data_IF_777231523131
#
_entry.id   IF_777231523131
#
_cell.length_a   1.000
_cell.length_b   1.000
_cell.length_c   1.000
_cell.angle_alpha   90.00
_cell.angle_beta   90.00
_cell.angle_gamma   90.00
#
_symmetry.space_group_name_H-M   'P 1'
#
loop_
_entity.id
_entity.type
_entity.pdbx_description
1 polymer ?
#
# COMPACT_ATOMS: atom_id res chain seq x y z
N UNK A 1 -5.97 14.64 -8.26
CA UNK A 1 -8.06 14.64 -7.22
C UNK A 1 -6.95 14.57 -5.52
N UNK A 2 -8.32 14.00 -5.53
CA UNK A 2 -8.65 13.94 -3.92
C UNK A 2 -7.55 13.11 -3.13
N UNK A 3 -7.21 11.86 -3.74
CA UNK A 3 -6.18 10.84 -3.18
C UNK A 3 -4.84 11.51 -3.90
N UNK A 4 -4.18 11.65 -2.94
CA UNK A 4 -2.58 12.33 -3.53
C UNK A 4 -1.30 10.93 -3.26
N UNK A 5 -1.58 10.00 -2.34
CA UNK A 5 -0.32 8.98 -1.78
C UNK A 5 -0.97 7.61 -2.02
N UNK A 6 -0.17 6.60 -1.90
CA UNK A 6 -0.41 5.56 -1.82
C UNK A 6 0.79 4.34 -0.90
N UNK A 7 -0.08 3.91 0.18
CA UNK A 7 1.28 3.46 0.67
C UNK A 7 1.18 1.48 0.76
N UNK A 8 1.53 0.78 1.14
CA UNK A 8 1.77 -0.65 1.50
C UNK A 8 1.39 -0.85 2.93
N UNK A 9 0.35 -1.45 3.47
CA UNK A 9 0.52 -1.78 5.06
C UNK A 9 1.03 -3.40 4.84
N UNK A 10 2.68 -3.71 5.63
CA UNK A 10 3.29 -4.72 5.66
C UNK A 10 2.94 -5.32 7.16
N UNK A 11 2.14 -4.58 7.92
CA UNK A 11 1.54 -5.24 9.38
C UNK A 11 2.67 -5.29 10.55
N UNK A 12 2.40 -5.41 11.58
CA UNK A 12 3.12 -5.33 12.94
C UNK A 12 3.82 -6.56 12.75
N UNK A 13 4.97 -6.95 13.56
CA UNK A 13 5.13 -8.43 14.10
C UNK A 13 4.58 -9.82 14.30
N UNK A 14 3.46 -8.77 15.32
CA UNK A 14 2.46 -9.50 15.53
C UNK A 14 1.55 -10.44 14.11
N UNK A 15 1.32 -9.68 13.46
CA UNK A 15 0.42 -9.69 12.69
C UNK A 15 0.94 -10.54 11.39
N UNK A 16 2.05 -10.24 11.14
CA UNK A 16 2.96 -10.68 9.97
C UNK A 16 3.28 -12.78 10.71
N UNK A 17 3.94 -12.42 11.53
CA UNK A 17 3.86 -14.26 12.53
C UNK A 17 2.51 -14.76 12.55
N UNK A 18 1.34 -14.32 12.78
CA UNK A 18 -0.12 -14.80 12.56
C UNK A 18 -0.06 -14.93 11.33
N UNK A 19 -0.17 -14.39 10.07
CA UNK A 19 -0.10 -14.01 8.81
C UNK A 19 0.85 -15.66 8.81
N UNK A 20 1.71 -15.71 8.72
CA UNK A 20 2.72 -16.78 8.52
C UNK A 20 2.18 -18.42 8.43
N UNK A 21 1.47 -18.25 9.67
CA UNK A 21 0.19 -19.71 10.54
C UNK A 21 -0.46 -19.81 9.72
N UNK A 22 -1.27 -18.85 8.47
CA UNK A 22 -2.39 -19.67 7.72
C UNK A 22 -1.35 -20.65 6.96
N UNK A 23 -2.50 -21.41 6.27
CA UNK A 23 -2.04 -23.05 5.45
C UNK A 23 -1.50 -22.35 4.44
N UNK A 24 -1.76 -21.99 3.30
CA UNK A 24 -1.32 -21.47 1.97
C UNK A 24 -0.15 -20.92 2.25
N UNK A 25 0.00 -19.60 3.71
CA UNK A 25 0.98 -19.10 3.57
C UNK A 25 2.17 -19.83 4.12
N UNK A 26 1.60 -20.62 5.09
CA UNK A 26 2.64 -22.03 5.65
C UNK A 26 3.46 -22.68 5.10
N UNK A 27 2.65 -22.91 4.23
CA UNK A 27 3.57 -24.48 3.08
C UNK A 27 4.12 -23.70 1.93
N UNK A 28 4.07 -21.95 1.59
CA UNK A 28 4.70 -21.52 0.73
C UNK A 28 6.23 -21.01 1.21
N UNK A 29 6.38 -20.94 2.64
CA UNK A 29 7.05 -20.26 3.44
C UNK A 29 7.95 -21.83 3.39
N UNK A 30 7.59 -22.68 4.53
CA UNK A 30 8.44 -24.01 3.92
C UNK A 30 9.17 -24.63 2.58
N UNK A 31 8.78 -24.06 1.52
CA UNK A 31 9.19 -24.45 0.17
C UNK A 31 10.06 -23.30 -0.08
N UNK A 32 10.20 -22.15 0.76
CA UNK A 32 11.21 -21.01 0.75
C UNK A 32 12.52 -21.43 1.24
N UNK A 33 12.24 -22.70 2.59
CA UNK A 33 12.89 -22.74 3.43
C UNK A 33 13.24 -22.22 4.87
N UNK A 34 11.50 -21.80 5.02
CA UNK A 34 11.64 -20.81 6.15
C UNK A 34 10.31 -21.36 6.81
N UNK A 35 9.62 -20.65 8.23
CA UNK A 35 8.71 -21.00 8.85
C UNK A 35 7.70 -19.70 9.03
N UNK A 36 8.74 -18.75 8.76
CA UNK A 36 7.64 -16.95 9.06
C UNK A 36 8.25 -16.41 7.78
N UNK A 37 7.43 -15.36 8.03
CA UNK A 37 7.34 -14.48 6.99
C UNK A 37 9.03 -13.39 7.70
N UNK A 38 9.33 -12.49 8.47
CA UNK A 38 10.08 -12.34 9.35
C UNK A 38 11.21 -13.45 9.02
N UNK A 39 11.03 -14.39 9.14
CA UNK A 39 12.34 -15.27 8.46
C UNK A 39 12.94 -15.31 7.05
N UNK A 40 11.93 -15.04 6.30
CA UNK A 40 11.94 -14.99 4.76
C UNK A 40 12.91 -13.65 4.42
N UNK A 41 11.85 -12.52 5.07
CA UNK A 41 12.70 -10.88 5.08
C UNK A 41 13.80 -11.14 5.29
N UNK A 42 14.12 -11.43 6.56
CA UNK A 42 15.75 -11.56 6.98
C UNK A 42 16.91 -12.54 6.17
N UNK A 43 16.26 -13.63 5.52
CA UNK A 43 16.81 -14.42 4.79
C UNK A 43 17.46 -13.64 3.28
N UNK A 44 16.30 -13.29 2.68
CA UNK A 44 15.89 -12.24 1.19
C UNK A 44 16.57 -10.94 1.36
N UNK A 45 16.28 -10.17 2.84
CA UNK A 45 16.52 -8.84 2.33
C UNK A 45 16.67 -8.29 3.85
N UNK A 46 18.34 -8.74 4.20
CA UNK A 46 18.60 -8.40 5.79
C UNK A 46 18.87 -7.13 6.54
N UNK A 47 19.28 -6.06 5.29
CA UNK A 47 19.53 -4.58 5.29
C UNK A 47 18.02 -4.08 5.39
N UNK A 48 16.88 -4.50 4.80
CA UNK A 48 15.47 -3.93 5.21
C UNK A 48 14.98 -4.42 6.46
N UNK A 49 15.33 -5.82 6.51
CA UNK A 49 14.41 -6.56 7.81
C UNK A 49 15.53 -5.85 8.95
N UNK A 50 16.55 -5.36 8.76
CA UNK A 50 17.37 -4.79 10.32
C UNK A 50 16.20 -3.38 10.31
N UNK A 51 16.38 -2.62 9.48
CA UNK A 51 15.38 -1.66 9.62
C UNK A 51 14.18 -1.85 10.04
N UNK A 52 13.25 -2.62 9.83
CA UNK A 52 11.82 -2.84 10.02
C UNK A 52 12.11 -3.23 11.45
N UNK A 53 13.44 -3.63 12.07
CA UNK A 53 13.33 -4.19 13.64
C UNK A 53 13.97 -2.29 14.25
N UNK A 54 14.16 -1.43 13.51
CA UNK A 54 14.58 -0.47 14.48
C UNK A 54 13.34 1.07 14.45
N UNK A 55 12.61 1.33 15.58
CA UNK A 55 11.85 2.71 15.40
C UNK A 55 12.11 3.51 14.23
N UNK A 56 11.05 3.97 13.90
CA UNK A 56 10.89 5.25 13.32
C UNK A 56 11.16 6.79 13.97
N UNK A 57 11.59 7.80 13.42
CA UNK A 57 11.58 9.04 13.96
C UNK A 57 10.69 9.30 15.41
N UNK A 58 9.52 8.55 14.93
CA UNK A 58 8.45 9.16 16.01
C UNK A 58 8.16 8.05 17.17
N UNK A 59 9.39 7.06 17.11
CA UNK A 59 9.50 5.82 18.62
C UNK A 59 8.54 4.85 17.91
N UNK A 60 8.10 4.61 16.91
CA UNK A 60 7.23 3.46 16.54
C UNK A 60 7.91 2.25 15.92
N UNK A 61 7.82 1.19 16.08
CA UNK A 61 8.28 0.19 15.10
C UNK A 61 7.42 0.58 13.43
N UNK A 62 8.43 0.26 12.20
CA UNK A 62 7.90 0.17 11.09
C UNK A 62 6.50 -0.75 10.83
N UNK A 63 5.55 -0.22 10.22
CA UNK A 63 4.34 -1.03 9.96
C UNK A 63 4.06 -0.73 8.49
N UNK A 64 4.79 -0.24 7.81
CA UNK A 64 4.05 0.67 6.49
C UNK A 64 5.62 0.85 5.70
N UNK A 65 5.49 0.38 4.13
CA UNK A 65 6.25 0.95 3.25
C UNK A 65 5.84 1.42 2.38
N UNK A 66 6.53 2.70 1.95
CA UNK A 66 5.61 4.03 1.19
C UNK A 66 7.16 4.29 0.79
N UNK A 67 6.85 5.06 -0.73
CA UNK A 67 7.91 5.75 -1.40
C UNK A 67 7.26 7.27 -1.33
N UNK A 68 8.32 8.09 -0.47
CA UNK A 68 7.97 9.27 -0.03
C UNK A 68 9.46 10.05 -0.25
N UNK A 69 9.65 11.07 -0.12
CA UNK A 69 11.01 12.02 -0.08
C UNK A 69 12.53 11.89 0.14
N UNK A 70 12.42 10.88 1.22
CA UNK A 70 13.66 9.80 1.30
C UNK A 70 14.18 8.50 0.33
N UNK A 71 13.17 8.27 -0.35
CA UNK A 71 12.88 7.18 -1.26
C UNK A 71 12.01 6.51 -0.46
N UNK A 72 11.85 4.87 -0.83
CA UNK A 72 11.24 3.93 -0.57
C UNK A 72 11.51 3.84 0.41
N UNK A 73 11.05 3.47 1.90
CA UNK A 73 11.10 3.84 3.08
C UNK A 73 10.21 3.25 4.07
N UNK A 74 11.09 2.05 5.34
CA UNK A 74 10.24 1.71 5.83
C UNK A 74 9.67 2.67 7.43
N UNK A 75 8.28 3.01 7.28
CA UNK A 75 7.55 4.22 8.31
C UNK A 75 6.36 3.43 9.23
N UNK A 76 6.25 3.85 10.55
CA UNK A 76 5.11 3.83 11.38
C UNK A 76 3.94 4.21 10.17
N UNK A 77 3.01 3.05 11.22
CA UNK A 77 1.47 3.65 10.83
C UNK A 77 1.47 5.01 11.34
N UNK A 78 1.35 5.39 12.46
CA UNK A 78 1.36 6.80 12.86
C UNK A 78 1.93 8.09 11.83
N UNK A 79 3.17 7.75 11.58
CA UNK A 79 3.47 8.76 10.20
C UNK A 79 3.08 8.64 9.55
N UNK A 80 2.95 7.40 8.77
CA UNK A 80 2.04 7.45 7.38
C UNK A 80 0.54 7.96 7.31
N UNK A 81 -0.16 7.54 8.61
CA UNK A 81 -1.69 8.13 8.55
C UNK A 81 -1.31 9.05 9.39
N UNK A 82 -0.81 10.32 9.69
CA UNK A 82 -0.68 11.57 9.81
C UNK A 82 -0.85 12.22 8.57
N UNK A 83 -2.20 12.37 8.41
CA UNK A 83 -3.07 13.20 6.92
C UNK A 83 -4.48 13.14 7.08
N UNK A 84 -5.08 14.14 6.34
CA UNK A 84 -6.88 14.43 6.65
C UNK A 84 -7.68 13.24 6.65
N UNK A 85 -7.36 12.84 5.41
CA UNK A 85 -7.95 11.40 5.26
C UNK A 85 -7.07 9.97 4.58
N UNK A 86 -7.56 9.28 4.93
CA UNK A 86 -7.19 7.59 5.09
C UNK A 86 -8.28 6.99 5.14
N UNK A 87 -7.92 5.75 3.59
CA UNK A 87 -8.71 4.67 3.21
C UNK A 87 -7.81 3.73 3.30
N UNK A 88 -8.27 2.25 3.84
CA UNK A 88 -7.75 1.06 4.23
C UNK A 88 -8.08 0.39 3.03
N UNK A 89 -7.54 -0.23 2.18
CA UNK A 89 -8.45 -0.90 1.10
C UNK A 89 -7.27 -2.61 1.27
N UNK A 90 -7.70 -3.39 1.14
CA UNK A 90 -8.20 -4.83 1.48
C UNK A 90 -8.01 -5.44 0.11
N UNK A 91 -6.77 -5.98 -0.39
CA UNK A 91 -6.78 -6.81 -1.83
C UNK A 91 -7.42 -8.16 -1.31
N UNK A 92 -8.70 -8.38 -2.20
CA UNK A 92 -9.25 -9.90 -2.67
C UNK A 92 -8.38 -10.91 -3.15
N UNK A 93 -7.34 -10.93 -2.63
CA UNK A 93 -5.89 -12.11 -3.02
C UNK A 93 -6.05 -12.99 -2.05
N UNK A 94 -5.41 -14.29 -2.42
CA UNK A 94 -5.27 -15.28 -1.39
C UNK A 94 -4.39 -14.84 -0.40
N UNK A 95 -4.45 -15.43 1.18
CA UNK A 95 -3.04 -14.88 2.01
C UNK A 95 -1.92 -15.04 1.48
N UNK A 96 -1.08 -15.75 0.54
CA UNK A 96 -0.24 -16.08 0.19
C UNK A 96 0.24 -15.28 -0.79
N UNK A 97 -0.78 -14.33 -1.62
CA UNK A 97 -0.31 -13.84 -2.84
C UNK A 97 0.01 -12.73 -2.37
N UNK A 98 -0.88 -11.77 -0.71
CA UNK A 98 -0.72 -10.89 -0.36
C UNK A 98 0.78 -10.69 0.16
N UNK A 99 1.16 -11.96 1.33
CA UNK A 99 2.27 -12.17 1.50
C UNK A 99 3.48 -11.86 0.27
N UNK A 100 3.07 -12.35 -0.82
CA UNK A 100 4.03 -12.34 -2.07
C UNK A 100 4.34 -10.93 -2.24
N UNK A 101 3.70 -10.07 -2.56
CA UNK A 101 3.29 -8.37 -2.37
C UNK A 101 4.18 -7.67 -1.63
N UNK A 102 4.54 -8.10 -0.65
CA UNK A 102 5.04 -7.75 0.91
C UNK A 102 6.49 -7.81 0.79
N UNK A 103 6.39 -9.39 0.25
CA UNK A 103 7.73 -9.83 0.15
C UNK A 103 8.97 -9.13 -1.53
N UNK A 104 7.62 -8.85 -1.89
CA UNK A 104 8.15 -8.02 -3.32
C UNK A 104 8.14 -6.53 -2.92
N UNK A 105 7.58 -6.22 -2.10
CA UNK A 105 7.74 -4.37 -1.37
C UNK A 105 9.16 -4.45 -1.14
N UNK A 106 9.41 -4.74 -0.20
CA UNK A 106 10.45 -5.42 0.52
C UNK A 106 12.42 -5.16 -0.22
N UNK A 107 11.72 -5.62 -1.36
CA UNK A 107 13.15 -5.40 -2.79
C UNK A 107 13.23 -4.29 -3.00
N UNK A 108 11.87 -3.20 -2.85
CA UNK A 108 12.24 -1.95 -3.38
C UNK A 108 12.50 -0.84 -1.94
N UNK A 109 13.54 -1.99 -0.97
CA UNK A 109 13.61 -0.76 0.25
C UNK A 109 14.86 0.11 0.14
N UNK A 110 15.28 1.05 0.20
CA UNK A 110 16.05 2.20 -0.09
C UNK A 110 16.36 2.70 -1.54
N UNK A 111 15.65 2.19 -2.11
CA UNK A 111 15.19 2.91 -3.61
C UNK A 111 14.78 4.63 -3.58
N UNK A 112 15.77 5.23 -4.13
CA UNK A 112 15.61 6.46 -4.33
C UNK A 112 14.05 7.08 -4.95
N UNK A 113 13.67 7.96 -4.10
CA UNK A 113 12.39 8.47 -4.45
C UNK A 113 12.85 9.52 -6.03
N UNK A 114 11.71 9.35 -6.94
CA UNK A 114 11.41 9.88 -8.28
C UNK A 114 10.85 10.98 -8.76
N UNK A 115 11.64 11.84 -8.53
CA UNK A 115 11.50 13.44 -8.43
C UNK A 115 11.19 13.74 -10.01
N UNK A 116 11.65 13.23 -10.69
CA UNK A 116 11.86 13.25 -12.02
C UNK A 116 10.62 13.13 -13.32
N UNK A 117 9.90 12.05 -11.75
CA UNK A 117 8.45 11.21 -12.99
C UNK A 117 8.93 10.54 -13.89
N UNK A 118 10.08 9.73 -13.98
CA UNK A 118 10.62 9.20 -15.22
C UNK A 118 10.18 8.00 -15.11
N UNK A 119 9.34 7.47 -15.15
CA UNK A 119 8.35 5.89 -15.07
C UNK A 119 9.00 5.24 -15.70
N UNK A 120 10.42 4.85 -16.71
CA UNK A 120 11.33 4.56 -17.26
C UNK A 120 12.02 3.71 -16.91
N UNK A 121 12.08 4.46 -15.73
CA UNK A 121 13.79 3.91 -15.09
C UNK A 121 13.28 3.02 -13.80
N UNK A 122 13.42 2.46 -13.27
CA UNK A 122 13.53 1.54 -12.37
C UNK A 122 14.25 2.05 -11.01
N UNK A 123 15.36 3.19 -10.82
CA UNK A 123 16.17 3.14 -10.42
C UNK A 123 15.56 4.22 -9.20
N UNK A 124 14.46 5.05 -9.77
CA UNK A 124 13.79 5.66 -8.63
C UNK A 124 12.16 5.49 -8.59
N UNK A 125 11.03 5.54 -7.56
CA UNK A 125 9.63 5.07 -7.44
C UNK A 125 8.92 6.05 -7.00
N UNK A 126 7.79 6.19 -7.37
CA UNK A 126 6.62 6.85 -6.72
C UNK A 126 5.92 6.15 -6.22
N UNK A 127 4.83 6.91 -5.31
CA UNK A 127 4.21 6.31 -4.17
C UNK A 127 3.34 5.25 -4.63
N UNK A 128 2.70 5.74 -5.71
CA UNK A 128 1.57 4.39 -6.33
C UNK A 128 2.57 3.28 -6.74
N UNK A 129 3.48 3.76 -7.72
CA UNK A 129 4.38 2.84 -8.62
C UNK A 129 4.13 1.46 -7.63
N UNK A 130 5.43 1.94 -6.50
CA UNK A 130 5.56 0.97 -5.65
C UNK A 130 4.53 0.06 -5.31
N UNK A 131 3.13 0.85 -5.17
CA UNK A 131 2.53 -0.57 -4.97
C UNK A 131 1.84 -1.33 -5.80
N UNK A 132 2.00 -0.72 -7.69
CA UNK A 132 1.54 -1.66 -7.81
C UNK A 132 2.40 -2.72 -8.70
N UNK A 133 3.97 -1.85 -8.32
CA UNK A 133 5.11 -3.24 -8.84
C UNK A 133 4.84 -4.37 -7.94
N UNK A 134 4.37 -3.63 -6.19
CA UNK A 134 4.30 -5.27 -5.33
C UNK A 134 3.56 -6.08 -6.04
N UNK A 135 2.24 -5.36 -6.21
CA UNK A 135 0.87 -6.33 -6.89
C UNK A 135 1.00 -6.98 -8.21
N UNK A 136 2.34 -6.80 -8.70
CA UNK A 136 1.93 -7.24 -10.74
C UNK A 136 1.97 -9.04 -10.25
N UNK A 137 1.23 -9.10 -11.24
CA UNK A 137 0.97 -11.32 -11.46
C UNK A 137 2.27 -11.06 -11.77
N UNK A 138 2.61 -12.55 -11.54
CA UNK A 138 4.29 -13.22 -11.75
C UNK A 138 3.68 -14.63 -11.84
N UNK A 139 4.45 -15.49 -12.20
CA UNK A 139 4.17 -17.06 -12.42
C UNK A 139 3.65 -17.86 -11.61
N UNK A 140 3.95 -17.63 -10.26
CA UNK A 140 3.40 -17.78 -9.31
C UNK A 140 2.60 -17.07 -8.53
N UNK A 141 2.18 -16.01 -8.23
CA UNK A 141 1.27 -15.35 -7.94
C UNK A 141 0.18 -14.65 -8.69
N UNK A 142 -0.84 -14.65 -8.09
CA UNK A 142 -2.11 -13.83 -8.50
C UNK A 142 -1.90 -12.54 -8.09
N UNK A 143 -1.62 -11.55 -9.10
CA UNK A 143 -1.41 -10.18 -8.91
C UNK A 143 -2.87 -8.99 -8.94
N UNK A 144 -2.98 -7.70 -8.66
CA UNK A 144 -3.94 -6.98 -8.79
C UNK A 144 -3.94 -6.16 -10.41
N UNK A 145 -4.96 -5.81 -11.01
CA UNK A 145 -4.89 -5.61 -12.10
C UNK A 145 -5.48 -3.81 -12.40
N UNK A 146 -4.63 -3.20 -11.75
CA UNK A 146 -4.45 -1.72 -11.42
C UNK A 146 -4.24 -0.89 -12.90
N UNK A 147 -4.91 0.37 -13.04
CA UNK A 147 -4.78 1.00 -13.56
C UNK A 147 -3.60 1.74 -14.44
N UNK A 148 -3.27 1.64 -15.68
CA UNK A 148 -1.61 2.27 -15.99
C UNK A 148 -2.46 3.19 -16.91
N UNK A 149 -2.35 4.51 -16.61
CA UNK A 149 -2.45 5.68 -17.29
C UNK A 149 -1.30 6.10 -18.48
N UNK A 150 -1.54 6.64 -19.56
CA UNK A 150 -0.28 7.21 -19.90
C UNK A 150 -0.51 8.74 -19.82
N UNK A 151 0.75 9.45 -19.27
CA UNK A 151 0.79 10.71 -18.58
C UNK A 151 1.99 11.33 -19.27
N UNK A 152 2.07 12.22 -20.49
CA UNK A 152 3.39 12.43 -21.08
C UNK A 152 4.41 11.74 -21.68
N UNK A 153 3.70 10.51 -22.00
CA UNK A 153 4.53 9.80 -22.69
C UNK A 153 4.73 8.24 -21.47
N UNK A 154 4.74 8.55 -20.29
CA UNK A 154 5.23 7.65 -19.63
C UNK A 154 3.62 6.86 -18.66
N UNK A 155 3.85 5.60 -18.29
CA UNK A 155 3.17 4.58 -17.47
C UNK A 155 2.60 5.44 -16.30
N UNK A 156 1.66 5.57 -15.73
CA UNK A 156 1.30 6.54 -14.09
C UNK A 156 0.37 5.43 -14.10
N UNK A 157 -0.01 5.59 -12.66
CA UNK A 157 -1.33 5.26 -11.55
C UNK A 157 -1.77 6.40 -11.25
N UNK A 158 -2.30 7.05 -11.19
CA UNK A 158 -2.96 8.40 -9.84
C UNK A 158 -3.07 7.85 -8.92
N UNK A 159 -2.87 8.22 -7.40
CA UNK A 159 -3.47 7.40 -6.40
C UNK A 159 -4.95 7.35 -6.19
N UNK A 160 -5.77 8.41 -7.35
CA UNK A 160 -7.71 8.36 -7.39
C UNK A 160 -8.08 7.70 -8.03
N UNK A 161 -6.77 6.96 -8.99
CA UNK A 161 -7.29 6.11 -10.25
C UNK A 161 -7.40 4.69 -8.94
N UNK A 162 -6.80 4.32 -8.12
CA UNK A 162 -7.28 3.11 -7.17
C UNK A 162 -8.68 2.98 -6.86
N UNK A 163 -9.39 4.36 -6.20
CA UNK A 163 -10.52 4.93 -5.77
C UNK A 163 -11.51 4.31 -6.98
N UNK A 164 -10.47 5.16 -7.65
CA UNK A 164 -12.06 5.41 -9.33
C UNK A 164 -12.09 3.61 -9.64
N UNK A 165 -10.80 2.84 -9.73
CA UNK A 165 -10.81 1.48 -10.07
C UNK A 165 -11.62 0.14 -8.97
N UNK A 166 -11.57 0.90 -7.70
CA UNK A 166 -12.51 0.66 -6.53
C UNK A 166 -14.06 0.42 -6.66
N UNK A 167 -14.39 1.98 -6.90
CA UNK A 167 -16.00 2.32 -7.40
C UNK A 167 -16.78 1.14 -8.04
N UNK A 168 -16.19 1.55 -9.51
CA UNK A 168 -16.13 1.05 -11.02
C UNK A 168 -16.29 -0.55 -10.75
N UNK A 169 -15.62 -1.30 -9.72
CA UNK A 169 -15.81 -2.79 -10.10
C UNK A 169 -16.75 -2.90 -8.89
N UNK A 170 -16.99 -1.72 -7.59
CA UNK A 170 -17.92 -2.30 -6.64
C UNK A 170 -19.22 -3.43 -7.25
N UNK A 171 -19.29 -4.21 -5.57
CA UNK A 171 -20.15 -5.23 -5.86
C UNK A 171 -20.15 -6.28 -6.99
N UNK A 172 -19.17 -6.43 -7.71
CA UNK A 172 -19.41 -7.23 -9.14
C UNK A 172 -18.24 -8.41 -8.84
N UNK A 173 -17.84 -9.32 -10.02
CA UNK A 173 -16.96 -10.15 -10.09
C UNK A 173 -15.38 -9.27 -10.54
N UNK A 174 -15.69 -8.27 -10.84
CA UNK A 174 -14.46 -7.74 -11.02
C UNK A 174 -13.91 -6.78 -9.14
N UNK A 175 -14.26 -6.89 -8.62
CA UNK A 175 -13.71 -6.09 -7.42
C UNK A 175 -12.16 -6.80 -7.22
N UNK A 176 -11.35 -6.14 -7.18
CA UNK A 176 -10.30 -6.19 -6.35
C UNK A 176 -10.06 -6.24 -4.89
N UNK A 177 -10.59 -5.72 -4.32
CA UNK A 177 -10.45 -4.61 -2.85
C UNK A 177 -11.54 -4.87 -1.95
N UNK A 178 -11.65 -4.77 -0.68
CA UNK A 178 -12.45 -4.60 0.51
C UNK A 178 -12.19 -3.28 0.76
N UNK A 179 -13.14 -2.31 0.92
CA UNK A 179 -12.76 -1.66 2.20
C UNK A 179 -12.59 -1.95 4.03
N UNK A 180 -11.61 -1.39 4.10
CA UNK A 180 -11.54 -1.48 5.95
C UNK A 180 -11.43 -0.40 6.36
N UNK A 181 -11.35 0.02 6.37
CA UNK A 181 -11.54 1.74 7.37
C UNK A 181 -11.62 3.12 6.17
N UNK A 182 -12.28 3.75 6.25
CA UNK A 182 -12.37 5.15 6.09
C UNK A 182 -12.39 6.15 7.07
N UNK A 183 -11.48 7.15 7.10
CA UNK A 183 -11.30 7.78 7.87
C UNK A 183 -11.44 9.21 6.85
N UNK A 184 -12.31 9.98 7.28
CA UNK A 184 -12.78 11.23 6.22
C UNK A 184 -12.26 12.68 6.61
N UNK A 185 -11.73 13.69 6.72
CA UNK A 185 -11.25 14.73 6.83
C UNK A 185 -12.46 15.66 6.93
N UNK A 186 -13.32 15.82 8.32
CA UNK A 186 -13.98 17.38 8.35
C UNK A 186 -13.13 18.52 8.85
N UNK A 187 -12.57 19.45 7.81
CA UNK A 187 -11.59 20.78 8.49
C UNK A 187 -12.73 21.44 9.64
N UNK A 188 -13.94 21.47 9.31
CA UNK A 188 -15.05 22.81 10.34
C UNK A 188 -15.28 21.90 11.84
N UNK A 189 -15.00 21.08 12.11
CA UNK A 189 -14.84 20.17 13.10
C UNK A 189 -13.18 19.56 13.25
N UNK A 190 -12.36 19.89 13.07
CA UNK A 190 -10.61 19.80 12.82
C UNK A 190 -10.75 18.32 13.33
N UNK A 191 -11.49 17.16 12.78
CA UNK A 191 -11.57 15.91 13.25
C UNK A 191 -12.12 14.95 11.82
N UNK A 192 -11.16 13.94 12.23
CA UNK A 192 -11.34 12.72 10.65
C UNK A 192 -12.13 12.28 11.93
N UNK A 193 -13.65 11.88 10.45
CA UNK A 193 -14.60 10.87 11.03
C UNK A 193 -14.72 9.82 10.05
N UNK A 194 -14.97 8.59 10.98
CA UNK A 194 -15.42 7.49 10.08
C UNK A 194 -16.55 7.47 9.27
N UNK A 195 -16.15 7.10 8.02
CA UNK A 195 -17.23 6.93 6.92
C UNK A 195 -17.46 5.91 6.19
N UNK A 196 -18.81 5.74 5.70
CA UNK A 196 -18.66 4.59 5.10
C UNK A 196 -18.46 3.84 3.51
N UNK A 197 -18.79 2.77 2.95
CA UNK A 197 -18.19 2.38 1.76
C UNK A 197 -18.68 3.60 0.68
N UNK A 198 -19.50 3.95 0.40
CA UNK A 198 -20.75 4.61 -0.64
C UNK A 198 -20.44 6.10 -0.34
N UNK A 199 -19.73 6.61 0.66
CA UNK A 199 -19.34 8.06 0.63
C UNK A 199 -17.69 7.69 0.23
N UNK A 200 -16.66 6.59 0.52
CA UNK A 200 -15.87 6.57 0.43
C UNK A 200 -15.86 6.62 -1.32
N UNK A 201 -16.66 5.84 -2.02
CA UNK A 201 -16.91 5.55 -3.70
C UNK A 201 -16.58 6.68 -4.10
N UNK A 202 -17.25 7.90 -3.78
CA UNK A 202 -17.26 9.30 -4.24
C UNK A 202 -16.32 9.81 -4.38
N UNK A 203 -15.26 9.53 -3.31
CA UNK A 203 -14.29 10.72 -3.30
C UNK A 203 -13.33 10.92 -4.33
N UNK A 204 -13.34 10.01 -5.40
CA UNK A 204 -12.00 10.16 -6.52
C UNK A 204 -12.59 11.22 -7.24
N UNK A 205 -13.97 11.75 -7.33
CA UNK A 205 -14.21 12.37 -7.72
C UNK A 205 -14.08 14.20 -7.19
N UNK A 206 -13.57 14.12 -5.88
CA UNK A 206 -13.48 15.67 -5.54
C UNK A 206 -12.25 16.03 -5.86
N UNK A 207 -12.37 17.51 -5.74
CA UNK A 207 -11.42 17.93 -6.20
C UNK A 207 -9.83 18.14 -4.92
N UNK A 208 -8.55 18.66 -5.70
CA UNK A 208 -7.34 18.31 -4.59
C UNK A 208 -7.98 18.89 -3.34
N UNK A 209 -8.68 20.47 -3.09
CA UNK A 209 -9.34 20.78 -2.25
C UNK A 209 -10.60 20.55 -2.02
N UNK A 210 -10.75 19.75 -1.12
CA UNK A 210 -12.01 19.44 -0.96
C UNK A 210 -12.24 19.49 0.52
N UNK A 211 -12.89 20.85 0.69
CA UNK A 211 -13.45 21.81 2.01
C UNK A 211 -14.73 20.92 2.02
N UNK A 212 -15.13 20.01 3.27
CA UNK A 212 -16.57 19.75 3.10
C UNK A 212 -17.07 21.09 4.09
N UNK A 213 -18.15 21.86 3.30
CA UNK A 213 -19.01 22.82 3.42
C UNK A 213 -20.30 22.11 4.34
N UNK A 214 -20.34 22.86 5.77
CA UNK A 214 -21.45 22.27 6.82
C UNK A 214 -22.94 22.66 5.25
N UNK A 215 -23.63 21.42 5.36
CA UNK A 215 -25.02 21.57 5.68
C UNK A 215 -25.69 21.69 6.90
#
# INVERSE_FOLDING_TARGET
>A
GFWTHAALYIGSREQRDAFSRQSDVADWLRKQGVTSLDGLLALRYPDAYARLQQPYEDGNLPSVIEAISPGVSLTSLEHSASCDSIAVLRPRLKPRDRVAAVVRAMSYQGRPYDYAFDFMSDEALVCTELVVKSYLNGEDKAGLTLPLLKHMGHLITPANAFVEQFDSAYDSNEQQFDLVTFLDGNEYRHAAITADCDEFRKTWQRPKWHILLSE
#
